data_IF_504557154506
#
_entry.id   IF_504557154506
#
_cell.length_a   1.000
_cell.length_b   1.000
_cell.length_c   1.000
_cell.angle_alpha   90.00
_cell.angle_beta   90.00
_cell.angle_gamma   90.00
#
_symmetry.space_group_name_H-M   'P 1'
#
loop_
_entity.id
_entity.type
_entity.pdbx_description
1 polymer ?
#
# COMPACT_ATOMS: atom_id res chain seq x y z
N UNK A 1 10.78 4.41 11.86
CA UNK A 1 11.07 3.73 10.58
C UNK A 1 9.84 2.63 10.33
N UNK A 2 9.26 2.37 8.95
CA UNK A 2 8.58 1.42 8.80
C UNK A 2 8.54 0.30 7.39
N UNK A 3 8.35 -0.62 7.65
CA UNK A 3 8.11 -1.61 6.15
C UNK A 3 7.02 -1.78 5.82
N UNK A 4 7.28 -1.78 4.46
CA UNK A 4 5.85 -2.02 3.65
C UNK A 4 6.39 -3.10 3.19
N UNK A 5 5.24 -4.40 3.19
CA UNK A 5 5.97 -5.74 2.87
C UNK A 5 4.74 -6.14 2.39
N UNK A 6 5.17 -7.05 0.69
CA UNK A 6 4.41 -7.71 -0.05
C UNK A 6 4.37 -8.86 0.32
N UNK A 7 2.97 -9.51 1.10
CA UNK A 7 2.31 -11.00 1.50
C UNK A 7 2.28 -11.68 0.25
N UNK A 8 1.96 -11.59 -0.96
CA UNK A 8 1.28 -12.39 -1.96
C UNK A 8 1.84 -12.16 -3.57
N UNK A 9 1.82 -13.19 -4.18
CA UNK A 9 2.24 -13.32 -5.24
C UNK A 9 3.38 -12.99 -5.89
N UNK A 10 3.86 -12.48 -7.29
CA UNK A 10 4.97 -12.43 -7.90
C UNK A 10 6.27 -12.10 -7.06
N UNK A 11 5.99 -10.82 -6.73
CA UNK A 11 6.66 -9.88 -5.33
C UNK A 11 6.66 -10.59 -3.87
N UNK A 12 5.90 -11.40 -3.58
CA UNK A 12 5.77 -11.78 -2.48
C UNK A 12 7.17 -11.83 -1.51
N UNK A 13 7.33 -11.02 -0.58
CA UNK A 13 8.72 -10.77 0.44
C UNK A 13 9.32 -9.68 0.01
N UNK A 14 8.86 -8.89 -0.87
CA UNK A 14 9.69 -7.48 -1.03
C UNK A 14 9.23 -6.89 -0.10
N UNK A 15 10.02 -5.65 0.74
CA UNK A 15 9.80 -5.06 1.29
C UNK A 15 10.70 -3.76 0.85
N UNK A 16 10.16 -2.01 1.54
CA UNK A 16 10.57 -1.33 1.11
C UNK A 16 10.06 -0.75 2.35
N UNK A 17 11.65 0.25 3.06
CA UNK A 17 11.14 1.16 4.17
C UNK A 17 11.16 2.40 4.06
N UNK A 18 10.04 2.99 4.65
CA UNK A 18 9.79 4.36 5.03
C UNK A 18 9.56 4.87 6.05
N UNK A 19 9.97 6.70 6.32
CA UNK A 19 10.13 6.81 7.29
C UNK A 19 8.41 7.64 7.51
N UNK A 20 7.82 8.57 7.03
CA UNK A 20 6.87 9.56 6.86
C UNK A 20 5.21 9.27 5.25
N UNK A 21 5.97 8.65 4.21
CA UNK A 21 5.08 8.53 3.73
C UNK A 21 6.00 7.81 2.35
N UNK A 22 4.95 6.57 2.01
CA UNK A 22 5.52 5.58 0.90
C UNK A 22 3.96 5.53 -0.46
N UNK A 23 4.71 5.96 -1.48
CA UNK A 23 3.42 5.46 -2.73
C UNK A 23 2.92 4.49 -3.04
N UNK A 24 2.24 3.53 -3.27
CA UNK A 24 2.34 2.39 -3.99
C UNK A 24 1.90 2.47 -5.24
N UNK A 25 2.12 2.06 -6.47
CA UNK A 25 1.32 1.78 -7.74
C UNK A 25 2.27 0.91 -8.50
N UNK A 26 2.17 1.00 -9.63
CA UNK A 26 2.62 0.18 -11.23
C UNK A 26 3.64 0.87 -11.80
N UNK A 27 3.29 2.73 -11.55
CA UNK A 27 4.89 3.21 -12.29
C UNK A 27 5.80 3.45 -11.54
N UNK A 28 6.85 2.82 -12.34
CA UNK A 28 8.12 3.46 -11.36
C UNK A 28 8.55 4.87 -10.87
N UNK A 29 8.10 5.80 -12.17
CA UNK A 29 8.19 7.55 -11.96
C UNK A 29 7.45 7.66 -11.05
N UNK A 30 6.36 7.12 -10.67
CA UNK A 30 5.17 7.72 -10.06
C UNK A 30 5.00 6.93 -8.87
N UNK A 31 5.20 6.18 -8.35
CA UNK A 31 5.36 4.93 -7.21
C UNK A 31 6.66 5.11 -6.91
N UNK A 32 6.91 5.00 -5.01
CA UNK A 32 8.14 4.59 -4.77
C UNK A 32 8.13 3.00 -5.02
N UNK A 33 6.96 2.25 -3.96
CA UNK A 33 6.93 0.58 -3.92
C UNK A 33 6.48 0.67 -5.55
N UNK A 34 6.71 -0.13 -6.30
CA UNK A 34 6.20 0.06 -7.44
C UNK A 34 6.06 -1.75 -7.57
N UNK A 35 4.59 -2.13 -7.75
CA UNK A 35 3.77 -3.51 -7.71
C UNK A 35 4.05 -3.73 -9.34
N UNK A 36 5.25 -3.69 -10.22
CA UNK A 36 4.86 -3.64 -11.99
C UNK A 36 4.39 -5.09 -11.91
N UNK A 37 4.79 -5.62 -11.29
CA UNK A 37 3.98 -7.19 -12.24
C UNK A 37 2.36 -7.21 -11.75
N UNK A 38 1.52 -6.71 -11.65
CA UNK A 38 0.45 -6.21 -11.20
C UNK A 38 -0.38 -5.28 -11.85
N UNK A 39 -1.66 -6.10 -12.72
CA UNK A 39 -1.66 -5.31 -13.74
C UNK A 39 -3.18 -5.10 -13.28
N UNK A 40 -3.34 -5.14 -11.91
CA UNK A 40 -4.65 -5.01 -11.52
C UNK A 40 -4.55 -3.53 -10.94
N UNK A 41 -3.47 -3.04 -10.61
CA UNK A 41 -2.39 -1.79 -9.95
C UNK A 41 -2.88 -0.38 -10.74
N UNK A 42 -3.58 0.20 -10.43
CA UNK A 42 -3.41 1.81 -11.24
C UNK A 42 -1.38 2.43 -10.95
N UNK A 43 -1.08 3.11 -11.96
CA UNK A 43 -0.23 3.83 -11.96
C UNK A 43 0.34 4.37 -10.89
N UNK A 44 -0.87 5.32 -10.45
CA UNK A 44 -0.35 5.78 -8.52
C UNK A 44 -1.74 4.89 -8.01
N UNK A 45 -2.06 3.93 -6.93
CA UNK A 45 -2.86 3.68 -7.01
C UNK A 45 -2.90 3.90 -5.29
N UNK A 46 -1.91 3.48 -4.63
CA UNK A 46 -2.11 4.24 -2.90
C UNK A 46 -0.94 5.06 -2.21
N UNK A 47 -1.70 5.40 -0.99
CA UNK A 47 -0.26 6.06 -0.22
C UNK A 47 -0.58 5.58 1.16
N UNK A 48 0.23 5.52 1.35
CA UNK A 48 0.92 5.72 3.26
C UNK A 48 1.13 6.53 3.51
N UNK A 49 0.88 7.36 5.06
CA UNK A 49 0.79 8.55 5.25
C UNK A 49 1.54 8.37 6.84
N UNK A 50 2.23 8.57 7.76
CA UNK A 50 2.31 8.11 9.28
C UNK A 50 2.24 9.93 9.58
N UNK A 51 0.92 9.79 10.98
CA UNK A 51 0.59 10.70 11.54
C UNK A 51 0.59 10.26 12.97
N UNK A 52 1.65 11.24 12.98
CA UNK A 52 2.00 10.35 15.16
C UNK A 52 2.33 9.52 15.46
N UNK A 53 1.68 8.72 15.73
CA UNK A 53 2.00 7.18 16.08
C UNK A 53 1.23 5.96 15.05
N UNK A 54 0.30 6.76 14.04
CA UNK A 54 -0.94 6.22 13.48
C UNK A 54 0.08 6.16 11.92
N UNK A 55 -1.32 5.28 11.43
CA UNK A 55 -0.67 5.00 9.72
C UNK A 55 -2.12 5.68 9.10
N UNK A 56 -2.22 6.35 8.19
CA UNK A 56 -3.13 6.47 7.39
C UNK A 56 -3.15 5.73 6.10
N UNK A 57 -4.16 5.85 4.66
CA UNK A 57 -4.20 4.76 4.63
C UNK A 57 -4.93 5.16 3.26
N UNK A 58 -4.74 5.89 2.26
CA UNK A 58 -4.98 6.46 1.43
C UNK A 58 -5.42 5.89 -0.35
N UNK A 59 -6.52 5.55 -0.55
CA UNK A 59 -6.71 5.23 -2.05
C UNK A 59 -6.66 6.47 -2.97
N UNK A 60 -5.73 6.50 -4.37
CA UNK A 60 -5.51 7.69 -5.10
C UNK A 60 -6.64 7.65 -6.17
N UNK A 61 -7.64 7.20 -5.93
CA UNK A 61 -8.78 6.97 -7.24
C UNK A 61 -8.47 5.77 -8.25
N UNK A 62 -8.09 4.63 -7.65
CA UNK A 62 -7.03 3.98 -8.42
C UNK A 62 -8.56 3.03 -9.00
N UNK A 63 -8.40 2.23 -10.28
CA UNK A 63 -9.15 1.85 -10.97
C UNK A 63 -10.26 0.91 -9.75
N UNK A 64 -9.36 -0.18 -9.80
CA UNK A 64 -9.80 -1.25 -9.09
C UNK A 64 -10.03 -1.64 -7.55
N UNK A 65 -9.73 -0.20 -6.51
CA UNK A 65 -9.50 0.08 -5.88
C UNK A 65 -8.87 -0.23 -4.69
N UNK A 66 -8.78 -0.22 -3.10
CA UNK A 66 -7.95 -0.18 -2.48
C UNK A 66 -8.76 -1.12 -0.98
N UNK A 67 -8.10 -2.23 -0.62
CA UNK A 67 -9.43 -2.94 0.76
C UNK A 67 -8.98 -3.11 1.79
N UNK A 68 -9.67 -3.42 2.72
CA UNK A 68 -9.64 -3.19 4.07
C UNK A 68 -10.36 -3.79 4.85
N UNK A 69 -9.78 -5.47 5.76
CA UNK A 69 -11.08 -5.65 6.12
C UNK A 69 -12.16 -6.27 5.49
N UNK A 70 -11.80 -6.13 4.13
CA UNK A 70 -13.01 -6.85 3.27
C UNK A 70 -13.84 -5.35 2.67
N UNK A 71 -13.15 -4.32 3.21
CA UNK A 71 -14.43 -3.19 2.69
C UNK A 71 -13.42 -2.49 1.56
N UNK A 72 -13.88 -1.46 0.64
CA UNK A 72 -13.42 -0.85 -0.13
C UNK A 72 -13.07 0.68 1.02
N UNK A 73 -11.44 1.10 0.54
CA UNK A 73 -11.29 1.78 1.58
C UNK A 73 -11.48 3.04 0.37
N UNK A 74 -12.46 4.21 1.32
CA UNK A 74 -12.81 5.30 0.74
C UNK A 74 -12.24 6.87 1.29
N UNK A 75 -11.35 7.54 0.70
CA UNK A 75 -10.38 8.59 1.19
C UNK A 75 -9.70 8.12 2.15
N UNK A 76 -9.11 8.61 3.00
CA UNK A 76 -7.97 8.58 3.87
C UNK A 76 -8.47 7.80 5.29
N UNK A 77 -8.26 6.24 5.64
CA UNK A 77 -8.23 5.62 6.67
C UNK A 77 -7.36 5.07 7.39
N UNK A 78 -7.65 5.26 8.68
CA UNK A 78 -6.55 4.38 9.72
C UNK A 78 -6.24 2.85 9.28
N UNK A 79 -4.54 2.86 9.42
CA UNK A 79 -4.12 1.33 9.28
C UNK A 79 -3.82 0.83 10.18
N UNK A 80 -3.78 -0.22 11.00
CA UNK A 80 -3.09 -0.81 11.69
C UNK A 80 -1.99 -1.22 11.72
N UNK A 81 -0.58 -1.75 12.66
CA UNK A 81 0.30 -2.15 12.27
C UNK A 81 0.25 -3.29 12.16
N UNK A 82 0.59 -4.29 11.12
CA UNK A 82 0.42 -5.48 11.04
C UNK A 82 -1.41 -6.30 10.27
N UNK A 83 -1.73 -4.59 10.21
CA UNK A 83 -3.11 -5.07 8.99
C UNK A 83 -2.69 -5.45 7.98
N UNK A 84 -3.26 -6.26 7.38
CA UNK A 84 -3.69 -6.35 6.07
C UNK A 84 -4.17 -5.52 5.06
N UNK A 85 -3.65 -5.46 3.70
CA UNK A 85 -4.65 -4.75 3.13
C UNK A 85 -4.42 -4.54 1.72
N UNK A 86 -5.75 -4.63 0.55
CA UNK A 86 -5.04 -5.21 -0.54
C UNK A 86 -4.94 -3.88 -1.71
N UNK A 87 -4.18 -3.80 -2.85
CA UNK A 87 -4.15 -3.21 -3.57
C UNK A 87 -3.86 -4.17 -5.31
N UNK A 88 -5.05 -3.62 -5.50
CA UNK A 88 -4.86 -4.49 -6.98
C UNK A 88 -5.59 -5.91 -6.53
N UNK A 89 -4.44 -7.07 -6.93
CA UNK A 89 -4.22 -8.35 -6.67
C UNK A 89 -3.31 -8.30 -5.53
N UNK A 90 -2.27 -7.69 -5.03
CA UNK A 90 -1.61 -7.84 -4.12
C UNK A 90 -2.24 -7.28 -2.66
N UNK A 91 -1.68 -8.33 -1.70
CA UNK A 91 -1.95 -8.33 0.01
C UNK A 91 -0.36 -8.03 0.61
N UNK A 92 -0.76 -6.58 1.12
CA UNK A 92 0.58 -5.86 1.65
C UNK A 92 0.24 -5.78 3.40
N UNK A 93 1.02 -5.73 4.02
CA UNK A 93 1.09 -4.98 5.26
C UNK A 93 2.15 -4.21 6.18
N UNK A 94 1.84 -3.49 6.83
CA UNK A 94 2.88 -2.07 7.49
C UNK A 94 3.27 -2.40 8.38
N UNK A 95 4.72 -3.06 8.64
CA UNK A 95 5.17 -3.42 10.25
C UNK A 95 6.00 -2.35 10.74
N UNK A 96 6.41 -2.03 11.97
CA UNK A 96 7.82 -1.18 12.71
C UNK A 96 8.84 -2.04 12.16
N UNK A 97 9.98 -1.37 11.71
CA UNK A 97 11.09 -1.66 12.00
C UNK A 97 12.01 -2.16 12.86
#
# INVERSE_FOLDING_TARGET
MYLLEVLSGPLDGTTWSFEREITIGRDYALADACLSLDRYVSRQHARLQIDGSAIRLTDLRSRNGTRLGGQAVVGDVPLPVGEPFVVGRTLLRVTRA
#
